data_IF_224942984016
#
_entry.id   IF_224942984016
#
_cell.length_a   1.000
_cell.length_b   1.000
_cell.length_c   1.000
_cell.angle_alpha   90.00
_cell.angle_beta   90.00
_cell.angle_gamma   90.00
#
_symmetry.space_group_name_H-M   'P 1'
#
loop_
_entity.id
_entity.type
_entity.pdbx_description
1 polymer ?
#
# COMPACT_ATOMS: atom_id res chain seq x y z
N UNK A 1 -3.01 24.06 -19.93
CA UNK A 1 -3.65 22.42 -19.26
C UNK A 1 -2.22 22.13 -19.08
N UNK A 2 -1.53 21.85 -17.69
CA UNK A 2 -0.64 20.99 -17.49
C UNK A 2 -0.64 19.73 -16.78
N UNK A 3 0.39 18.96 -17.67
CA UNK A 3 -0.50 17.37 -17.13
C UNK A 3 0.59 16.55 -15.99
N UNK A 4 -0.36 16.33 -15.25
CA UNK A 4 -0.49 16.48 -13.48
C UNK A 4 0.67 14.65 -13.66
N UNK A 5 1.32 14.60 -12.37
CA UNK A 5 2.39 13.49 -12.15
C UNK A 5 1.20 12.55 -11.32
N UNK A 6 0.79 11.84 -11.18
CA UNK A 6 0.59 10.68 -10.78
C UNK A 6 1.00 9.02 -10.51
N UNK A 7 0.95 8.21 -9.41
CA UNK A 7 1.25 7.40 -9.65
C UNK A 7 -0.03 5.82 -9.69
N UNK A 8 -0.17 5.04 -10.52
CA UNK A 8 -0.79 3.43 -10.29
C UNK A 8 0.08 2.46 -10.40
N UNK A 9 -0.45 2.24 -8.54
CA UNK A 9 0.38 1.30 -8.51
C UNK A 9 -0.17 -0.35 -8.45
N UNK A 10 -1.05 -0.62 -8.58
CA UNK A 10 -2.12 -1.51 -9.14
C UNK A 10 -2.89 -1.51 -10.12
N UNK A 11 -2.80 -2.75 -11.12
CA UNK A 11 -4.25 -2.33 -12.05
C UNK A 11 -5.58 -2.44 -11.91
N UNK A 12 -5.90 -3.41 -10.38
CA UNK A 12 -6.65 -3.24 -9.44
C UNK A 12 -7.70 -1.89 -9.29
N UNK A 13 -6.32 -0.64 -8.67
CA UNK A 13 -6.70 0.38 -8.04
C UNK A 13 -7.53 1.04 -8.52
N UNK A 14 -8.57 1.23 -8.28
CA UNK A 14 -9.50 2.49 -8.75
C UNK A 14 -9.32 4.11 -8.16
N UNK A 15 -7.80 4.13 -7.95
CA UNK A 15 -7.32 5.20 -6.97
C UNK A 15 -6.28 5.54 -7.43
N UNK A 16 -6.09 6.86 -8.37
CA UNK A 16 -3.82 7.02 -8.31
C UNK A 16 -3.52 8.01 -6.84
N UNK A 17 -2.09 8.13 -6.71
CA UNK A 17 -1.64 8.97 -5.86
C UNK A 17 -1.03 10.10 -6.64
N UNK A 18 -1.38 11.47 -6.42
CA UNK A 18 -0.76 12.70 -6.79
C UNK A 18 0.92 12.74 -6.52
N UNK A 19 1.66 12.88 -6.83
CA UNK A 19 2.89 12.77 -6.68
C UNK A 19 4.03 14.58 -6.63
N UNK A 20 2.69 15.50 -7.22
CA UNK A 20 2.98 16.67 -7.31
C UNK A 20 1.28 17.51 -6.98
N UNK A 21 1.49 18.63 -6.42
CA UNK A 21 0.19 19.07 -6.44
C UNK A 21 -0.36 19.14 -8.04
N UNK A 22 -2.14 19.06 -7.93
CA UNK A 22 -2.76 18.73 -9.56
C UNK A 22 -3.58 20.07 -8.95
N UNK A 23 -3.74 21.37 -10.09
CA UNK A 23 -4.34 22.44 -9.86
C UNK A 23 -5.79 21.47 -10.96
N UNK A 24 -6.55 22.32 -10.58
CA UNK A 24 -8.46 22.08 -10.89
C UNK A 24 -8.08 22.26 -12.62
N UNK A 25 -8.30 21.30 -13.32
CA UNK A 25 -8.47 21.76 -14.70
C UNK A 25 -7.27 21.44 -15.45
N UNK A 26 -6.11 20.21 -14.69
CA UNK A 26 -5.12 19.63 -14.92
C UNK A 26 -5.08 18.19 -15.71
N UNK A 27 -5.25 17.72 -16.82
CA UNK A 27 -4.85 16.65 -17.62
C UNK A 27 -4.29 15.67 -16.80
N UNK A 28 -4.60 14.65 -16.08
CA UNK A 28 -4.81 13.18 -15.25
C UNK A 28 -4.30 12.46 -16.41
N UNK A 29 -3.48 11.90 -16.54
CA UNK A 29 -3.43 10.29 -17.65
C UNK A 29 -3.09 9.54 -16.78
N UNK A 30 -3.81 8.02 -16.32
CA UNK A 30 -3.71 7.06 -16.20
C UNK A 30 -3.74 5.86 -16.96
N UNK A 31 -2.19 5.13 -17.44
CA UNK A 31 -2.82 4.34 -18.19
C UNK A 31 -3.59 4.58 -19.68
N UNK A 32 -4.23 4.08 -20.25
CA UNK A 32 -5.04 4.33 -21.36
C UNK A 32 -6.30 5.31 -21.06
N UNK A 33 -6.58 5.73 -19.87
CA UNK A 33 -7.85 6.58 -19.55
C UNK A 33 -7.02 8.00 -19.14
N UNK A 34 -7.81 9.01 -19.92
CA UNK A 34 -7.39 10.62 -19.61
C UNK A 34 -8.66 11.34 -18.62
N UNK A 35 -8.10 11.64 -17.79
CA UNK A 35 -9.25 12.56 -16.87
C UNK A 35 -9.06 13.86 -16.22
N UNK A 36 -9.22 14.69 -16.57
CA UNK A 36 -9.70 15.96 -16.10
C UNK A 36 -9.69 16.31 -14.29
N UNK A 37 -8.61 17.25 -14.02
CA UNK A 37 -8.97 17.32 -12.21
C UNK A 37 -10.08 18.07 -12.03
N UNK A 38 -10.96 17.68 -11.20
CA UNK A 38 -11.90 18.74 -10.96
C UNK A 38 -12.21 19.41 -9.72
N UNK A 39 -10.45 19.35 -9.31
CA UNK A 39 -10.52 20.37 -8.03
C UNK A 39 -9.00 20.05 -8.17
N UNK A 40 -8.23 21.21 -6.67
CA UNK A 40 -7.04 21.48 -6.29
C UNK A 40 -6.62 19.81 -5.59
N UNK A 41 -5.95 19.16 -6.11
CA UNK A 41 -5.19 17.91 -5.11
C UNK A 41 -3.84 18.11 -4.49
N UNK A 42 -3.88 18.35 -3.28
CA UNK A 42 -2.22 18.18 -2.89
C UNK A 42 -1.61 16.80 -3.11
N UNK A 43 -0.22 16.89 -3.39
CA UNK A 43 0.51 16.27 -3.10
C UNK A 43 0.49 15.00 -2.01
N UNK A 44 0.21 13.00 -2.65
CA UNK A 44 -0.20 12.16 -1.47
C UNK A 44 -1.23 12.07 -1.85
N UNK A 45 -2.08 12.85 -2.50
CA UNK A 45 -3.24 12.45 -1.99
C UNK A 45 -3.94 11.15 -3.17
N UNK A 46 -4.91 11.07 -3.04
CA UNK A 46 -5.69 9.74 -3.93
C UNK A 46 -6.57 10.28 -5.06
N UNK A 47 -7.07 10.21 -6.40
CA UNK A 47 -7.42 10.58 -7.10
C UNK A 47 -8.29 9.55 -7.96
N UNK A 48 -9.97 9.81 -7.64
CA UNK A 48 -10.41 9.12 -8.47
C UNK A 48 -10.10 8.50 -9.89
N UNK A 49 -9.89 7.47 -10.34
CA UNK A 49 -10.29 7.12 -11.67
C UNK A 49 -10.84 7.23 -12.26
N UNK A 50 -12.04 6.08 -11.74
CA UNK A 50 -13.77 5.69 -11.95
C UNK A 50 -14.58 6.45 -11.20
N UNK A 51 -15.21 7.19 -11.37
CA UNK A 51 -16.46 7.28 -10.75
C UNK A 51 -16.75 5.98 -9.87
N UNK A 52 -16.72 6.47 -8.45
CA UNK A 52 -16.98 5.34 -7.19
C UNK A 52 -18.49 6.04 -6.93
N UNK A 53 -19.76 4.88 -6.74
CA UNK A 53 -20.53 5.60 -6.42
C UNK A 53 -20.87 5.58 -4.86
N UNK A 54 -21.91 6.13 -3.73
CA UNK A 54 -21.68 6.08 -2.40
C UNK A 54 -21.80 4.69 -2.24
N UNK A 55 -21.27 4.38 -1.08
CA UNK A 55 -20.82 3.20 -0.43
C UNK A 55 -19.49 2.50 -1.33
N UNK A 56 -19.23 2.67 -2.00
CA UNK A 56 -18.29 1.74 -3.24
C UNK A 56 -17.06 2.10 -3.13
N UNK A 57 -16.08 0.62 -2.69
CA UNK A 57 -14.88 0.59 -2.58
C UNK A 57 -14.07 1.01 -3.08
N UNK A 58 -12.98 1.73 -2.13
CA UNK A 58 -12.13 2.07 -2.40
C UNK A 58 -10.62 0.91 -2.30
N UNK A 59 -10.15 1.02 -3.78
CA UNK A 59 -9.35 0.26 -4.06
C UNK A 59 -8.03 0.59 -3.87
N UNK A 60 -6.88 0.45 -3.37
CA UNK A 60 -5.55 1.14 -3.39
C UNK A 60 -4.82 -0.37 -3.26
N UNK A 61 -3.60 -0.44 -3.52
CA UNK A 61 -2.28 -1.50 -3.69
C UNK A 61 -2.74 -2.95 -3.62
N UNK A 62 -4.35 -2.97 -4.67
CA UNK A 62 -4.94 -4.47 -4.97
C UNK A 62 -6.08 -4.58 -4.26
N UNK A 63 -5.77 -3.77 -2.93
CA UNK A 63 -7.06 -4.48 -1.86
C UNK A 63 -7.62 -2.95 -1.46
N UNK A 64 -8.87 -3.16 -0.77
CA UNK A 64 -9.99 -2.59 -0.65
C UNK A 64 -9.56 -1.96 0.83
N UNK A 65 -9.44 -0.39 1.06
CA UNK A 65 -8.59 0.19 1.90
C UNK A 65 -9.87 0.96 2.78
N UNK A 66 -11.06 1.21 2.48
CA UNK A 66 -12.27 1.47 2.82
C UNK A 66 -13.68 1.77 1.43
N UNK A 67 -14.49 2.63 2.46
CA UNK A 67 -15.65 2.72 0.96
C UNK A 67 -15.70 4.38 1.06
N UNK A 68 -16.80 4.65 0.19
CA UNK A 68 -16.92 6.09 -0.14
C UNK A 68 -18.31 6.69 0.83
N UNK A 69 -18.65 7.42 1.83
CA UNK A 69 -19.38 7.45 1.73
C UNK A 69 -20.73 9.02 1.59
N UNK A 70 -20.41 9.22 -0.10
CA UNK A 70 -20.72 9.76 -1.28
C UNK A 70 -20.36 9.72 -2.24
N UNK A 71 -21.39 9.56 -3.69
CA UNK A 71 -20.54 9.64 -5.10
C UNK A 71 -19.27 10.65 -5.25
N UNK A 72 -18.39 9.86 -5.60
CA UNK A 72 -16.81 10.21 -6.10
C UNK A 72 -16.78 10.89 -7.43
N UNK A 73 -16.90 11.23 -8.39
CA UNK A 73 -16.73 11.76 -9.44
C UNK A 73 -15.39 11.47 -9.71
N UNK A 74 -14.92 10.74 -11.11
CA UNK A 74 -13.51 10.66 -11.65
C UNK A 74 -12.85 11.82 -11.67
N UNK A 75 -11.85 12.09 -11.19
CA UNK A 75 -10.49 13.10 -11.33
C UNK A 75 -11.19 14.16 -9.98
N UNK A 76 -11.55 13.06 -9.32
CA UNK A 76 -11.57 14.22 -7.95
C UNK A 76 -10.88 13.24 -6.80
N UNK A 77 -10.68 14.37 -5.87
CA UNK A 77 -9.96 13.73 -4.43
C UNK A 77 -10.37 13.08 -3.69
N UNK A 78 -10.42 11.93 -3.23
CA UNK A 78 -10.92 11.36 -2.14
C UNK A 78 -9.92 11.18 -1.20
N UNK A 79 -10.23 11.26 0.33
CA UNK A 79 -10.05 11.54 1.31
C UNK A 79 -10.93 11.34 2.54
N UNK A 80 -11.09 11.71 3.76
CA UNK A 80 -11.49 11.34 4.78
C UNK A 80 -13.01 12.28 4.78
N UNK A 81 -13.14 13.20 3.99
CA UNK A 81 -14.43 14.25 3.58
C UNK A 81 -15.48 12.84 2.74
N UNK A 82 -14.85 11.87 1.88
CA UNK A 82 -15.52 11.19 1.50
C UNK A 82 -15.54 9.68 1.42
N UNK A 83 -14.83 9.49 2.10
CA UNK A 83 -14.25 7.69 2.54
C UNK A 83 -14.53 7.88 4.00
N UNK A 84 -14.59 6.26 4.16
CA UNK A 84 -14.51 6.20 5.29
C UNK A 84 -13.68 4.28 5.71
N UNK A 85 -12.63 3.78 6.65
CA UNK A 85 -12.18 2.99 6.47
C UNK A 85 -12.96 1.48 6.77
N UNK A 86 -12.85 0.61 6.51
CA UNK A 86 -13.63 -1.09 6.48
C UNK A 86 -13.50 -1.07 7.68
N UNK A 87 -12.57 -0.89 8.74
CA UNK A 87 -12.00 -0.94 10.09
C UNK A 87 -13.17 -0.78 10.44
N UNK A 88 -14.03 -1.84 11.29
CA UNK A 88 -15.37 -0.77 12.44
C UNK A 88 -14.89 -2.07 13.67
N UNK A 89 -14.70 -1.37 14.73
CA UNK A 89 -15.24 -2.20 15.81
C UNK A 89 -13.63 -3.33 16.28
N UNK A 90 -13.83 -4.05 17.03
CA UNK A 90 -12.44 -5.30 17.29
C UNK A 90 -13.10 -6.39 16.25
N UNK A 91 -11.99 -6.60 15.94
CA UNK A 91 -12.09 -7.59 14.89
C UNK A 91 -11.47 -9.19 15.40
N UNK A 92 -12.64 -9.94 15.53
CA UNK A 92 -12.07 -11.37 16.28
C UNK A 92 -10.99 -11.97 15.12
N UNK A 93 -9.12 -12.03 15.35
CA UNK A 93 -8.87 -12.58 14.85
C UNK A 93 -8.60 -13.88 14.80
N UNK A 94 -9.15 -15.25 14.17
CA UNK A 94 -8.74 -16.61 14.16
C UNK A 94 -7.31 -17.12 13.32
N UNK A 95 -6.42 -17.33 14.47
CA UNK A 95 -5.11 -17.91 13.90
C UNK A 95 -5.02 -19.31 12.84
N UNK A 96 -5.12 -18.70 11.44
CA UNK A 96 -5.23 -19.85 10.81
C UNK A 96 -3.81 -20.14 9.88
N UNK A 97 -3.17 -20.82 10.63
CA UNK A 97 -1.31 -20.87 10.29
C UNK A 97 -1.56 -21.65 8.73
N UNK A 98 -1.19 -20.66 7.53
CA UNK A 98 -0.80 -21.31 6.44
C UNK A 98 0.45 -21.85 6.25
N UNK A 99 1.01 -23.04 7.11
CA UNK A 99 2.17 -23.45 7.13
C UNK A 99 2.93 -24.48 5.75
N UNK A 100 3.68 -23.64 4.88
CA UNK A 100 3.99 -24.44 4.05
C UNK A 100 5.07 -25.41 4.02
N UNK A 101 4.65 -26.86 3.38
CA UNK A 101 5.15 -27.66 3.67
C UNK A 101 6.83 -27.92 3.54
N UNK A 102 7.08 -28.08 4.58
CA UNK A 102 9.18 -28.05 4.64
C UNK A 102 9.77 -28.79 4.07
N UNK A 103 10.01 -28.08 2.34
CA UNK A 103 10.62 -28.77 1.44
C UNK A 103 12.27 -29.18 2.03
N UNK A 104 12.71 -30.35 2.61
CA UNK A 104 13.44 -31.17 2.48
C UNK A 104 14.96 -30.72 1.70
N UNK A 105 15.78 -30.12 1.69
CA UNK A 105 16.85 -29.32 1.31
C UNK A 105 18.22 -30.29 1.87
N UNK A 106 19.05 -30.61 0.98
CA UNK A 106 19.94 -30.89 0.90
C UNK A 106 20.78 -30.18 2.04
N UNK A 107 21.93 -30.82 2.87
CA UNK A 107 22.22 -30.37 3.93
C UNK A 107 23.77 -30.10 3.51
N UNK A 108 23.69 -28.23 3.66
CA UNK A 108 25.02 -27.53 3.48
C UNK A 108 25.62 -26.98 4.85
N UNK A 109 26.84 -27.40 4.52
CA UNK A 109 27.59 -26.87 5.56
C UNK A 109 28.60 -25.71 5.46
N UNK A 110 29.16 -25.05 6.04
CA UNK A 110 30.12 -23.28 6.02
C UNK A 110 30.86 -23.39 7.54
N UNK A 111 31.92 -22.72 7.38
CA UNK A 111 32.88 -23.34 8.87
C UNK A 111 32.38 -22.02 9.05
N UNK A 112 32.44 -22.27 10.72
CA UNK A 112 32.00 -21.75 12.12
C UNK A 112 32.45 -21.54 13.20
N UNK A 113 32.81 -20.66 14.07
CA UNK A 113 33.08 -20.53 15.23
C UNK A 113 32.76 -21.05 16.35
N UNK A 114 33.02 -22.44 17.27
CA UNK A 114 32.41 -22.86 18.12
C UNK A 114 32.57 -22.27 19.08
N UNK A 115 31.67 -21.78 19.83
CA UNK A 115 31.82 -20.77 21.20
C UNK A 115 31.97 -22.16 22.20
N UNK A 116 32.20 -21.06 23.58
CA UNK A 116 32.40 -22.33 24.77
C UNK A 116 31.27 -23.14 25.31
N UNK A 117 29.82 -22.51 24.94
CA UNK A 117 28.07 -23.11 24.94
C UNK A 117 28.56 -24.24 23.79
N UNK A 118 29.03 -24.77 23.14
CA UNK A 118 28.99 -25.10 21.99
C UNK A 118 27.72 -25.18 20.92
N UNK A 119 27.93 -23.94 20.84
CA UNK A 119 26.66 -22.90 19.99
C UNK A 119 27.74 -22.72 18.87
N UNK A 120 27.33 -22.82 17.50
CA UNK A 120 28.41 -22.18 16.18
C UNK A 120 27.98 -20.85 15.69
N UNK A 121 28.64 -20.17 15.67
CA UNK A 121 28.51 -19.06 14.92
C UNK A 121 28.98 -18.39 13.70
N UNK A 122 29.16 -17.82 12.95
CA UNK A 122 29.66 -17.47 11.56
C UNK A 122 30.25 -16.14 11.84
N UNK A 123 29.70 -15.30 12.30
CA UNK A 123 30.17 -14.02 13.05
C UNK A 123 29.08 -13.26 14.27
N UNK A 124 30.06 -12.38 14.70
CA UNK A 124 30.03 -11.94 15.97
C UNK A 124 29.24 -10.66 16.21
N UNK A 125 27.62 -10.91 15.46
CA UNK A 125 27.10 -9.61 14.90
C UNK A 125 25.56 -9.63 16.04
N UNK A 126 25.23 -8.61 16.08
CA UNK A 126 23.65 -8.20 16.96
C UNK A 126 22.83 -8.05 15.78
N UNK A 127 22.01 -8.93 15.27
CA UNK A 127 21.07 -8.40 14.57
C UNK A 127 19.29 -7.54 15.09
N UNK A 128 19.73 -6.94 15.29
CA UNK A 128 18.01 -5.95 15.40
C UNK A 128 17.07 -6.19 14.17
N UNK A 129 15.83 -6.74 14.09
CA UNK A 129 15.27 -7.04 12.95
C UNK A 129 13.68 -6.28 13.87
N UNK A 130 13.22 -5.25 12.87
CA UNK A 130 12.02 -4.62 13.18
C UNK A 130 11.12 -5.28 12.53
N UNK A 131 10.17 -5.64 13.22
CA UNK A 131 8.74 -6.07 12.99
C UNK A 131 7.77 -4.67 11.90
N UNK A 132 7.99 -4.15 12.15
CA UNK A 132 7.74 -3.15 11.09
C UNK A 132 8.63 -1.86 10.27
N UNK A 133 8.10 -0.96 9.42
CA UNK A 133 8.88 -1.04 8.82
C UNK A 133 9.67 0.77 9.23
N UNK A 134 8.77 1.03 9.45
CA UNK A 134 8.93 3.02 10.43
C UNK A 134 9.72 2.77 11.86
N UNK A 135 10.39 1.72 11.74
CA UNK A 135 11.54 1.38 13.04
C UNK A 135 12.87 1.20 12.30
N UNK A 136 13.26 0.90 11.00
CA UNK A 136 14.39 0.42 10.60
C UNK A 136 15.60 1.79 11.02
N UNK A 137 15.21 2.63 11.14
CA UNK A 137 16.53 3.83 11.51
C UNK A 137 16.46 3.89 12.98
N UNK A 138 16.49 2.99 13.60
CA UNK A 138 16.94 2.64 15.22
C UNK A 138 17.66 2.24 15.73
#
# INVERSE_FOLDING_TARGET
MARAKVVHISPEDNVVVAIAPIAKGDEIKVDDIDLIAGEDIPQGHKVAVHTIPEGGQVIKYGVSIGHTTEAVEAGRWVHTHDMKTNLSGEVEYTYAPAVPEKKTMPVETFEGYVRADGKVGTRNEIWIIPTVGCVNDV
#
